data_IF_911805028497
#
_entry.id   IF_911805028497
#
_cell.length_a   1.000
_cell.length_b   1.000
_cell.length_c   1.000
_cell.angle_alpha   90.00
_cell.angle_beta   90.00
_cell.angle_gamma   90.00
#
_symmetry.space_group_name_H-M   'P 1'
#
loop_
_entity.id
_entity.type
_entity.pdbx_description
1 polymer ?
#
# COMPACT_ATOMS: atom_id res chain seq x y z
N UNK A 1 0.96 -11.65 13.64
CA UNK A 1 -0.45 -11.99 12.97
C UNK A 1 0.09 -11.32 11.49
N UNK A 2 -0.01 -11.88 10.25
CA UNK A 2 0.17 -11.36 8.81
C UNK A 2 -0.69 -10.70 8.45
N UNK A 3 -0.33 -9.10 8.21
CA UNK A 3 -1.46 -8.14 7.80
C UNK A 3 -0.76 -8.25 6.15
N UNK A 4 -2.55 -7.82 5.51
CA UNK A 4 -2.61 -7.43 4.44
C UNK A 4 -2.69 -5.93 4.11
N UNK A 5 -2.39 -5.60 3.04
CA UNK A 5 -2.16 -3.72 2.46
C UNK A 5 -2.48 -3.83 1.10
N UNK A 6 -3.02 -2.45 0.33
CA UNK A 6 -2.57 -2.03 -0.79
C UNK A 6 -2.51 -0.56 -0.87
N UNK A 7 -1.36 -0.37 -1.29
CA UNK A 7 -0.72 1.22 -1.71
C UNK A 7 -1.66 1.66 -3.36
N UNK A 8 -2.28 2.51 -3.12
CA UNK A 8 -2.24 2.96 -4.34
C UNK A 8 -1.53 4.17 -4.70
N UNK A 9 -1.45 4.61 -5.89
CA UNK A 9 -0.72 6.02 -6.43
C UNK A 9 -0.91 6.81 -7.62
N UNK A 10 -0.59 8.22 -7.54
CA UNK A 10 -1.02 8.93 -8.31
C UNK A 10 0.02 8.58 -10.01
N UNK A 11 1.34 7.61 -10.07
CA UNK A 11 1.90 7.29 -10.90
C UNK A 11 2.31 5.91 -11.26
N UNK A 12 2.17 5.40 -12.32
CA UNK A 12 2.90 3.97 -12.48
C UNK A 12 4.02 4.10 -11.66
N UNK A 13 5.18 5.01 -12.36
CA UNK A 13 6.29 5.27 -11.78
C UNK A 13 6.45 5.14 -9.72
N UNK A 14 5.31 5.70 -9.36
CA UNK A 14 5.48 5.50 -7.99
C UNK A 14 5.19 4.35 -7.52
N UNK A 15 4.27 3.69 -7.89
CA UNK A 15 4.17 1.86 -7.74
C UNK A 15 5.05 0.97 -8.01
N UNK A 16 5.68 1.20 -9.20
CA UNK A 16 7.28 0.48 -9.12
C UNK A 16 8.39 0.93 -8.42
N UNK A 17 8.50 1.67 -7.87
CA UNK A 17 9.58 2.33 -7.20
C UNK A 17 9.01 1.48 -5.35
N UNK A 18 7.53 2.22 -5.14
CA UNK A 18 7.26 1.23 -4.08
C UNK A 18 7.82 -0.30 -3.69
N UNK A 19 7.27 -0.81 -4.74
CA UNK A 19 7.30 -2.20 -5.24
C UNK A 19 8.67 -2.81 -4.97
N UNK A 20 9.61 -2.10 -5.16
CA UNK A 20 11.38 -2.41 -5.42
C UNK A 20 11.64 -1.94 -3.84
N UNK A 21 11.06 -0.72 -3.40
CA UNK A 21 11.76 -0.50 -1.58
C UNK A 21 10.86 -1.92 -1.14
N UNK A 22 10.25 -2.38 -1.10
CA UNK A 22 9.23 -3.21 -0.57
C UNK A 22 9.91 -4.91 -0.46
N UNK A 23 10.24 -5.14 -1.58
CA UNK A 23 10.98 -6.43 -2.16
C UNK A 23 12.70 -5.83 -1.55
N UNK A 24 13.02 -5.01 -1.68
CA UNK A 24 14.89 -4.98 -1.41
C UNK A 24 14.35 -4.52 0.40
N UNK A 25 13.58 -4.33 0.84
CA UNK A 25 12.88 -4.76 2.24
C UNK A 25 12.79 -6.17 3.21
N UNK A 26 13.04 -7.14 1.89
CA UNK A 26 12.39 -8.51 1.99
C UNK A 26 11.26 -8.72 2.54
N UNK A 27 10.30 -7.71 2.13
CA UNK A 27 8.77 -8.11 2.53
C UNK A 27 8.10 -8.38 1.00
N UNK A 28 7.07 -9.19 1.31
CA UNK A 28 6.36 -9.81 0.03
C UNK A 28 5.72 -9.12 -0.56
N UNK A 29 5.32 -8.16 -2.03
CA UNK A 29 4.84 -7.17 -1.92
C UNK A 29 4.69 -7.63 -3.58
N UNK A 30 3.92 -7.23 -4.44
CA UNK A 30 3.00 -7.42 -5.82
C UNK A 30 2.66 -6.25 -6.36
N UNK A 31 3.10 -6.05 -7.83
CA UNK A 31 2.29 -4.74 -8.25
C UNK A 31 0.91 -5.75 -8.93
N UNK A 32 -0.01 -5.07 -8.96
CA UNK A 32 -1.47 -5.23 -9.36
C UNK A 32 -1.66 -4.31 -10.04
N UNK A 33 -2.83 -4.09 -11.64
CA UNK A 33 -4.26 -3.07 -11.25
C UNK A 33 -5.15 -2.57 -9.48
N UNK A 34 -5.18 -1.16 -9.59
CA UNK A 34 -6.08 -0.99 -8.28
C UNK A 34 -7.00 -1.24 -8.42
N UNK A 35 -7.69 -2.12 -7.51
CA UNK A 35 -8.68 -2.16 -6.95
C UNK A 35 -10.23 -1.44 -7.28
N UNK A 36 -11.32 -1.83 -7.90
CA UNK A 36 -12.40 -1.26 -8.33
C UNK A 36 -12.71 -0.27 -7.54
N UNK A 37 -12.98 -0.85 -6.03
CA UNK A 37 -13.72 -0.44 -4.96
C UNK A 37 -12.54 0.86 -4.59
N UNK A 38 -11.47 1.00 -4.68
CA UNK A 38 -10.55 1.76 -3.96
C UNK A 38 -10.42 2.93 -5.63
N UNK A 39 -10.47 2.70 -6.46
CA UNK A 39 -10.38 3.51 -7.64
C UNK A 39 -11.22 3.09 -9.06
N UNK A 40 -12.06 3.70 -10.05
CA UNK A 40 -12.29 3.41 -10.88
C UNK A 40 -10.94 3.65 -11.99
N UNK A 41 -10.47 4.76 -11.61
CA UNK A 41 -8.62 5.10 -12.70
C UNK A 41 -8.51 3.70 -12.88
N UNK A 42 -7.98 3.01 -14.01
CA UNK A 42 -7.36 2.34 -14.63
C UNK A 42 -5.32 2.38 -13.84
N UNK A 43 -5.00 2.57 -12.81
CA UNK A 43 -4.11 2.62 -11.95
C UNK A 43 -3.26 1.47 -11.50
N UNK A 44 -1.77 1.66 -11.46
CA UNK A 44 -1.35 0.61 -10.88
C UNK A 44 -1.12 0.70 -9.11
N UNK A 45 -1.55 -0.34 -8.40
CA UNK A 45 -1.30 -0.81 -7.15
C UNK A 45 -0.23 -1.61 -6.83
N UNK A 46 0.04 -1.51 -5.00
CA UNK A 46 0.84 -2.54 -4.66
C UNK A 46 0.55 -3.19 -3.67
N UNK A 47 0.32 -4.58 -3.18
CA UNK A 47 -0.23 -5.23 -2.78
C UNK A 47 1.13 -5.99 -2.01
N UNK A 48 1.26 -5.92 -0.52
CA UNK A 48 2.05 -5.87 0.31
C UNK A 48 1.74 -6.81 1.69
N UNK A 49 2.86 -7.14 2.10
CA UNK A 49 2.39 -8.09 3.52
C UNK A 49 3.02 -7.47 4.44
N UNK A 50 2.64 -7.32 6.14
CA UNK A 50 3.06 -6.53 7.04
C UNK A 50 3.14 -7.10 8.29
N UNK A 51 4.19 -8.24 9.30
CA UNK A 51 4.15 -9.18 10.14
C UNK A 51 3.86 -8.13 11.42
N UNK A 52 2.85 -8.37 11.53
CA UNK A 52 2.30 -7.41 13.20
C UNK A 52 2.80 -8.93 14.18
N UNK A 53 3.99 -8.10 14.86
CA UNK A 53 4.47 -9.26 16.18
C UNK A 53 3.89 -8.75 17.20
N UNK A 54 2.66 -8.43 17.35
CA UNK A 54 1.95 -7.89 18.38
C UNK A 54 2.14 -6.44 19.00
N UNK A 55 3.01 -5.88 18.44
CA UNK A 55 2.96 -4.59 18.87
C UNK A 55 2.42 -3.65 17.88
N UNK A 56 1.45 -3.15 18.03
CA UNK A 56 0.28 -2.01 18.18
C UNK A 56 1.13 -0.64 17.72
N UNK A 57 2.11 -0.79 16.64
CA UNK A 57 2.93 -0.02 16.31
C UNK A 57 2.34 0.49 14.24
N UNK A 58 1.69 1.20 14.20
CA UNK A 58 1.00 2.04 13.25
C UNK A 58 2.01 1.27 11.98
N UNK A 59 1.32 1.14 11.04
CA UNK A 59 2.51 1.12 9.89
C UNK A 59 3.57 2.30 9.66
N UNK A 60 4.86 2.41 9.35
CA UNK A 60 5.53 3.47 9.04
C UNK A 60 5.52 3.60 7.80
N UNK A 61 4.39 4.28 7.40
CA UNK A 61 4.41 4.89 6.02
C UNK A 61 5.77 6.19 5.64
N UNK A 62 6.58 6.00 4.98
CA UNK A 62 7.60 6.72 4.46
C UNK A 62 6.94 7.54 2.91
N UNK A 63 6.27 8.76 2.42
CA UNK A 63 6.14 9.20 1.08
C UNK A 63 6.85 10.00 1.00
N UNK A 64 8.53 10.42 1.12
CA UNK A 64 9.19 11.26 0.74
C UNK A 64 9.25 12.32 -0.94
N UNK A 65 8.25 11.20 -1.95
CA UNK A 65 7.96 11.91 -3.25
C UNK A 65 6.53 12.62 -3.37
N UNK A 66 5.55 11.92 -2.16
CA UNK A 66 3.98 12.56 -2.70
C UNK A 66 3.53 11.96 -3.72
N UNK A 67 3.89 10.01 -3.52
CA UNK A 67 3.62 9.77 -4.73
C UNK A 67 2.28 8.70 -4.53
N UNK A 68 2.17 8.43 -3.36
CA UNK A 68 1.12 7.70 -2.35
C UNK A 68 -0.13 8.49 -2.74
N UNK A 69 -1.11 7.85 -3.07
CA UNK A 69 -2.62 8.25 -3.14
C UNK A 69 -3.22 7.97 -1.64
N UNK A 70 -2.98 6.64 -1.22
CA UNK A 70 -3.68 6.18 -0.08
C UNK A 70 -2.83 5.08 0.08
N UNK A 71 -2.83 4.20 1.47
CA UNK A 71 -2.51 3.14 1.97
C UNK A 71 -3.88 2.72 3.01
N UNK A 72 -4.52 1.35 2.34
CA UNK A 72 -5.43 0.44 2.78
C UNK A 72 -5.40 -0.54 3.67
N UNK A 73 -5.50 -1.24 4.85
CA UNK A 73 -5.46 -2.30 5.29
C UNK A 73 -6.82 -3.35 4.51
N UNK A 74 -5.93 -4.86 4.70
CA UNK A 74 -7.45 -5.61 4.05
C UNK A 74 -8.45 -5.98 4.73
N UNK A 75 -9.24 -5.78 5.92
CA UNK A 75 -10.05 -6.70 6.77
C UNK A 75 -11.15 -7.04 6.33
N UNK A 76 -10.84 -8.55 5.94
CA UNK A 76 -12.23 -9.26 5.93
C UNK A 76 -12.56 -9.32 4.30
N UNK A 77 -14.03 -8.82 3.70
CA UNK A 77 -14.10 -8.04 2.83
C UNK A 77 -14.48 -6.56 2.49
N UNK A 78 -13.52 -5.78 3.54
CA UNK A 78 -13.42 -4.33 3.53
C UNK A 78 -12.01 -3.95 3.20
N UNK A 79 -12.14 -2.51 3.43
CA UNK A 79 -10.93 -1.67 3.14
C UNK A 79 -11.12 -0.55 4.13
N UNK A 80 -9.58 -1.10 5.18
CA UNK A 80 -9.49 -0.08 6.25
C UNK A 80 -8.59 0.97 6.08
N UNK A 81 -8.73 2.52 5.56
CA UNK A 81 -7.49 3.74 5.03
C UNK A 81 -6.55 3.85 6.61
N UNK A 82 -5.40 3.33 6.31
CA UNK A 82 -4.33 3.56 7.11
C UNK A 82 -3.90 4.68 6.86
N UNK A 83 -3.03 5.71 5.28
CA UNK A 83 -2.57 6.48 5.37
C UNK A 83 -3.49 7.41 4.13
N UNK A 84 -3.62 8.35 3.71
CA UNK A 84 -3.95 9.22 2.83
C UNK A 84 -3.63 10.53 2.89
N UNK A 85 -2.86 11.24 2.14
CA UNK A 85 -2.17 12.36 2.30
C UNK A 85 -3.54 13.55 2.50
N UNK A 86 -3.32 14.52 3.33
CA UNK A 86 -4.38 15.78 2.80
C UNK A 86 -4.19 16.85 1.94
N UNK A 87 -5.14 16.24 1.19
CA UNK A 87 -5.51 17.59 0.02
C UNK A 87 -4.86 19.47 0.40
#
# INVERSE_FOLDING_TARGET
MLREYIATFHSHFGAARFHKEKVKEGKKAYLQPVPRDLSSSCGTAVHFYVEDNGKSEPLSIKDPHGEIEQIVEIVGHSYKVCYAPLE
#
